data_IF_789003344167
#
_entry.id   IF_789003344167
#
_cell.length_a   1.000
_cell.length_b   1.000
_cell.length_c   1.000
_cell.angle_alpha   90.00
_cell.angle_beta   90.00
_cell.angle_gamma   90.00
#
_symmetry.space_group_name_H-M   'P 1'
#
loop_
_entity.id
_entity.type
_entity.pdbx_description
1 polymer ?
#
# COMPACT_ATOMS: atom_id res chain seq x y z
N UNK A 1 -12.74 13.21 6.92
CA UNK A 1 -13.76 11.76 5.79
C UNK A 1 -13.01 10.81 5.78
N UNK A 2 -14.12 10.00 5.97
CA UNK A 2 -13.02 8.42 5.50
C UNK A 2 -13.01 8.50 3.90
N UNK A 3 -12.14 8.06 3.28
CA UNK A 3 -11.62 7.84 1.40
C UNK A 3 -12.29 7.05 1.03
N UNK A 4 -13.40 6.97 0.09
CA UNK A 4 -14.06 5.91 -0.42
C UNK A 4 -13.26 4.54 -1.04
N UNK A 5 -13.37 3.82 -0.39
CA UNK A 5 -12.53 2.23 0.12
C UNK A 5 -11.96 1.81 -1.55
N UNK A 6 -12.67 1.70 -2.78
CA UNK A 6 -12.06 1.59 -4.09
C UNK A 6 -11.34 3.05 -4.66
N UNK A 7 -11.11 3.93 -4.69
CA UNK A 7 -10.60 5.28 -5.11
C UNK A 7 -8.96 4.82 -3.82
N UNK A 8 -9.05 4.74 -2.80
CA UNK A 8 -7.90 4.60 -2.22
C UNK A 8 -7.34 3.18 -2.26
N UNK A 9 -8.02 2.35 -2.95
CA UNK A 9 -7.11 0.91 -3.35
C UNK A 9 -6.36 1.22 -4.47
N UNK A 10 -7.43 2.10 -5.83
CA UNK A 10 -6.57 2.60 -7.03
C UNK A 10 -5.58 3.39 -6.65
N UNK A 11 -5.67 4.20 -5.84
CA UNK A 11 -4.23 5.34 -5.63
C UNK A 11 -3.19 4.79 -4.98
N UNK A 12 -3.42 3.44 -4.34
CA UNK A 12 -2.11 3.19 -3.57
C UNK A 12 -1.60 1.74 -4.18
N UNK A 13 -2.02 1.15 -5.39
CA UNK A 13 -1.87 0.27 -6.02
C UNK A 13 -1.71 0.02 -7.61
N UNK A 14 -1.46 -0.84 -8.16
CA UNK A 14 -1.16 -0.88 -9.75
C UNK A 14 -1.83 -2.02 -9.97
N UNK A 15 -2.71 -2.48 -11.01
CA UNK A 15 -3.28 -3.25 -11.87
C UNK A 15 -1.85 -4.79 -12.29
N UNK A 16 -1.55 -5.46 -11.48
CA UNK A 16 -0.99 -6.41 -12.17
C UNK A 16 -1.30 -7.80 -12.10
N UNK A 17 -0.33 -8.22 -12.69
CA UNK A 17 -0.24 -10.19 -12.92
C UNK A 17 0.38 -10.75 -11.57
N UNK A 18 -0.45 -11.76 -11.12
CA UNK A 18 1.46 -12.12 -10.33
C UNK A 18 1.86 -13.68 -11.28
N UNK A 19 2.56 -13.49 -11.06
CA UNK A 19 3.55 -14.72 -11.36
C UNK A 19 3.15 -16.06 -11.41
N UNK A 20 2.42 -17.07 -10.33
CA UNK A 20 1.73 -17.70 -10.42
C UNK A 20 0.63 -18.25 -10.85
N UNK A 21 0.11 -16.91 -10.93
CA UNK A 21 -1.49 -17.09 -11.79
C UNK A 21 -2.16 -15.97 -12.82
N UNK A 22 -1.29 -15.89 -13.85
CA UNK A 22 -1.02 -14.26 -14.39
C UNK A 22 -2.41 -14.10 -15.70
N UNK A 23 -3.45 -15.15 -15.90
CA UNK A 23 -4.84 -15.53 -15.85
C UNK A 23 -5.63 -14.36 -14.97
N UNK A 24 -5.13 -13.85 -14.08
CA UNK A 24 -5.85 -12.84 -12.99
C UNK A 24 -5.18 -11.80 -12.65
N UNK A 25 -6.31 -10.90 -12.99
CA UNK A 25 -5.07 -9.51 -12.50
C UNK A 25 -6.04 -8.67 -10.98
N UNK A 26 -4.76 -8.37 -10.57
CA UNK A 26 -5.26 -7.79 -8.86
C UNK A 26 -4.68 -6.40 -9.06
N UNK A 27 -5.32 -6.26 -7.83
CA UNK A 27 -4.58 -4.19 -7.31
C UNK A 27 -3.54 -4.75 -6.32
N UNK A 28 -2.23 -4.67 -6.58
CA UNK A 28 -0.85 -5.12 -6.28
C UNK A 28 -0.35 -3.68 -5.52
N UNK A 29 0.29 -3.55 -4.15
CA UNK A 29 1.33 -2.39 -4.01
C UNK A 29 2.30 -2.88 -4.94
N UNK A 30 2.62 -2.13 -5.57
CA UNK A 30 4.51 -2.72 -5.99
C UNK A 30 5.49 -2.42 -4.29
N UNK A 31 6.37 -3.28 -4.73
CA UNK A 31 7.20 -3.73 -3.48
C UNK A 31 7.34 -2.57 -2.53
N UNK A 32 7.09 -2.90 -1.42
CA UNK A 32 6.18 -2.33 -0.18
C UNK A 32 7.38 -1.71 0.36
N UNK A 33 8.45 -0.97 -0.28
CA UNK A 33 9.57 -0.25 0.25
C UNK A 33 9.68 1.03 0.73
N UNK A 34 8.25 2.05 -0.20
CA UNK A 34 7.98 3.59 0.35
C UNK A 34 6.98 3.48 1.58
N UNK A 35 6.45 2.84 1.55
CA UNK A 35 5.16 2.82 2.36
C UNK A 35 5.73 1.87 4.01
N UNK A 36 6.57 1.15 3.69
CA UNK A 36 7.21 0.20 4.91
C UNK A 36 8.34 0.84 5.86
N UNK A 37 9.16 2.14 4.30
CA UNK A 37 10.35 2.40 5.19
C UNK A 37 9.71 4.00 5.94
N UNK A 38 8.73 4.46 5.45
CA UNK A 38 8.36 5.38 6.30
C UNK A 38 7.66 5.23 6.90
N UNK A 39 7.58 3.99 7.76
CA UNK A 39 6.55 3.65 9.39
C UNK A 39 7.86 3.21 10.61
N UNK A 40 8.70 3.56 10.70
CA UNK A 40 9.13 4.06 11.79
C UNK A 40 9.69 5.39 12.04
N UNK A 41 10.60 6.32 11.19
CA UNK A 41 10.74 7.54 11.74
C UNK A 41 9.89 8.63 11.24
N UNK A 42 8.63 8.48 10.62
CA UNK A 42 7.67 9.79 10.68
C UNK A 42 7.00 9.32 11.72
N UNK A 43 6.44 7.82 12.08
CA UNK A 43 5.94 7.60 13.45
C UNK A 43 6.17 7.76 14.55
N UNK A 44 7.95 7.96 14.90
CA UNK A 44 8.20 8.63 16.31
C UNK A 44 8.21 10.37 16.04
N UNK A 45 8.37 10.69 14.71
CA UNK A 45 8.27 12.15 14.80
C UNK A 45 6.99 13.15 15.42
N UNK A 46 5.76 12.09 15.23
CA UNK A 46 4.46 12.78 15.15
C UNK A 46 3.86 11.54 16.72
N UNK A 47 5.05 10.80 17.60
CA UNK A 47 4.64 10.03 18.94
C UNK A 47 3.55 9.07 19.03
N UNK A 48 3.43 8.19 17.46
CA UNK A 48 2.75 7.07 17.69
C UNK A 48 3.39 6.08 17.54
N UNK A 49 3.09 5.03 18.68
CA UNK A 49 3.85 3.51 18.49
C UNK A 49 4.02 3.11 16.99
N UNK A 50 4.65 2.44 17.09
CA UNK A 50 4.55 1.98 15.65
C UNK A 50 3.76 0.38 15.97
N UNK A 51 2.69 -0.04 14.27
CA UNK A 51 2.04 -0.96 14.38
C UNK A 51 2.15 -2.37 14.19
#
# INVERSE_FOLDING_TARGET
>A
MKTDPETFIRANTSLLAPPHVPEIRLYLASEAHELWLKTEEELEAIGLPPP
#
